data_IF_260843480126
#
_entry.id   IF_260843480126
#
_cell.length_a   1.000
_cell.length_b   1.000
_cell.length_c   1.000
_cell.angle_alpha   90.00
_cell.angle_beta   90.00
_cell.angle_gamma   90.00
#
_symmetry.space_group_name_H-M   'P 1'
#
loop_
_entity.id
_entity.type
_entity.pdbx_description
1 polymer ?
#
# COMPACT_ATOMS: atom_id res chain seq x y z
N UNK A 1 -4.01 10.83 0.91
CA UNK A 1 -4.50 11.34 -0.32
C UNK A 1 -5.62 10.14 -0.72
N UNK A 2 -6.80 10.56 -1.20
CA UNK A 2 -7.67 9.58 -2.21
C UNK A 2 -7.18 9.46 -3.47
N UNK A 3 -7.36 8.13 -3.97
CA UNK A 3 -6.45 7.98 -5.12
C UNK A 3 -7.75 6.63 -6.29
N UNK A 4 -8.30 7.27 -6.86
CA UNK A 4 -9.71 6.62 -7.07
C UNK A 4 -9.99 6.97 -8.80
N UNK A 5 -10.64 5.49 -9.04
CA UNK A 5 -10.88 5.56 -10.91
C UNK A 5 -9.75 5.46 -11.64
N UNK A 6 -9.07 4.89 -11.28
CA UNK A 6 -7.45 4.89 -12.38
C UNK A 6 -7.68 3.64 -12.77
N UNK A 7 -7.85 3.30 -14.24
CA UNK A 7 -8.38 1.81 -15.03
C UNK A 7 -6.55 1.03 -14.51
N UNK A 8 -5.81 1.28 -15.28
CA UNK A 8 -4.63 0.78 -14.95
C UNK A 8 -3.57 0.50 -13.71
N UNK A 9 -3.95 1.09 -12.65
CA UNK A 9 -3.61 0.56 -11.40
C UNK A 9 -3.33 2.46 -10.75
N UNK A 10 -2.91 2.49 -9.11
CA UNK A 10 -2.94 3.76 -8.92
C UNK A 10 -1.22 4.49 -8.65
N UNK A 11 -0.75 3.42 -7.44
CA UNK A 11 0.49 4.20 -7.25
C UNK A 11 2.03 3.45 -8.37
N UNK A 12 2.46 4.02 -9.14
CA UNK A 12 4.17 3.04 -9.63
C UNK A 12 5.28 3.69 -8.93
N UNK A 13 6.18 2.91 -8.41
CA UNK A 13 7.30 2.88 -7.73
C UNK A 13 8.68 1.89 -8.56
N UNK A 14 9.60 2.76 -9.23
CA UNK A 14 10.73 2.32 -9.62
C UNK A 14 11.56 1.80 -8.46
N UNK A 15 12.74 1.08 -9.30
CA UNK A 15 13.72 0.84 -8.19
C UNK A 15 14.62 2.29 -8.16
N UNK A 16 15.63 2.59 -6.99
CA UNK A 16 16.42 3.60 -6.72
C UNK A 16 15.28 4.55 -5.62
N UNK A 17 14.04 4.32 -5.40
CA UNK A 17 13.29 5.08 -5.15
C UNK A 17 13.03 4.64 -3.37
N UNK A 18 13.06 5.78 -2.32
CA UNK A 18 12.69 5.46 -1.14
C UNK A 18 10.95 5.61 -0.52
N UNK A 19 9.44 5.64 -1.00
CA UNK A 19 8.71 6.16 -1.23
C UNK A 19 8.25 5.73 0.42
N UNK A 20 7.25 6.95 0.41
CA UNK A 20 6.63 6.64 2.04
C UNK A 20 5.11 6.84 1.12
N UNK A 21 4.36 5.96 1.53
CA UNK A 21 2.47 5.76 0.95
C UNK A 21 2.23 5.93 2.64
N UNK A 22 1.83 7.24 3.02
CA UNK A 22 1.18 7.17 4.30
C UNK A 22 -0.17 7.54 3.94
N UNK A 23 -0.61 7.29 4.66
CA UNK A 23 -2.83 7.58 4.87
C UNK A 23 -3.00 8.18 3.91
N UNK A 24 -3.36 6.97 2.81
CA UNK A 24 -4.01 7.38 1.48
C UNK A 24 -5.04 5.99 1.78
N UNK A 25 -6.18 6.59 1.17
CA UNK A 25 -7.44 5.63 0.38
C UNK A 25 -6.99 5.68 -1.09
N UNK A 26 -7.19 3.99 -1.37
CA UNK A 26 -6.72 3.82 -2.94
C UNK A 26 -8.01 2.58 -3.29
N UNK A 27 -8.13 3.06 -4.55
CA UNK A 27 -9.47 2.28 -4.88
C UNK A 27 -9.97 2.64 -6.03
N UNK A 28 -10.78 1.56 -7.10
CA UNK A 28 -10.89 1.49 -8.16
C UNK A 28 -10.46 1.28 -9.46
N UNK A 29 -8.95 0.64 -9.13
CA UNK A 29 -7.88 0.23 -9.96
C UNK A 29 -8.35 -0.87 -10.47
N UNK A 30 -9.58 -0.95 -11.39
CA UNK A 30 -10.20 -2.04 -11.75
C UNK A 30 -8.67 -3.48 -12.93
N UNK A 31 -7.96 -2.49 -13.59
CA UNK A 31 -7.35 -3.29 -14.28
C UNK A 31 -6.04 -3.32 -14.12
N UNK A 32 -5.46 -2.80 -12.99
CA UNK A 32 -3.73 -2.82 -12.28
C UNK A 32 -4.02 -2.83 -10.66
N UNK A 33 -2.93 -2.71 -10.51
CA UNK A 33 -2.78 -2.58 -8.92
C UNK A 33 -2.78 -1.15 -8.08
N UNK A 34 -3.55 -1.78 -6.95
CA UNK A 34 -3.42 -0.18 -6.09
C UNK A 34 -2.03 0.78 -6.03
N UNK A 35 -1.48 -0.42 -5.70
CA UNK A 35 0.13 -0.23 -5.26
C UNK A 35 1.24 -0.95 -6.41
N UNK A 36 2.00 -0.60 -7.11
CA UNK A 36 3.06 -1.46 -7.97
C UNK A 36 3.88 -0.86 -7.83
N UNK A 37 5.04 -2.00 -7.26
CA UNK A 37 6.53 -1.69 -7.04
C UNK A 37 7.28 -2.49 -8.21
N UNK A 38 7.81 -2.03 -9.23
CA UNK A 38 8.56 -2.55 -10.45
C UNK A 38 9.98 -2.60 -9.81
N UNK A 39 10.74 -4.02 -10.17
CA UNK A 39 12.43 -4.08 -10.02
C UNK A 39 12.89 -4.32 -11.53
N UNK A 40 13.64 -3.36 -12.23
CA UNK A 40 13.93 -3.14 -13.46
C UNK A 40 15.61 -4.74 -13.75
N UNK A 41 15.43 -4.94 -14.47
CA UNK A 41 15.61 -4.60 -16.23
C UNK A 41 14.69 -5.75 -17.10
N UNK A 42 13.72 -4.75 -18.10
CA UNK A 42 12.73 -5.23 -19.15
C UNK A 42 11.73 -6.20 -18.71
N UNK A 43 10.67 -6.48 -18.59
CA UNK A 43 9.37 -6.85 -19.53
C UNK A 43 9.82 -8.74 -19.49
N UNK A 44 10.37 -9.35 -18.71
CA UNK A 44 10.30 -10.87 -18.54
C UNK A 44 9.77 -11.36 -17.08
N UNK A 45 8.59 -11.98 -17.37
CA UNK A 45 8.32 -12.47 -16.43
C UNK A 45 8.70 -13.30 -15.39
N UNK A 46 8.38 -13.45 -13.97
CA UNK A 46 8.75 -14.85 -13.42
C UNK A 46 10.09 -14.98 -12.85
N UNK A 47 9.94 -14.80 -11.55
CA UNK A 47 11.11 -15.19 -10.66
C UNK A 47 10.55 -14.50 -9.42
N UNK A 48 10.35 -15.65 -8.46
CA UNK A 48 9.88 -15.69 -7.06
C UNK A 48 11.27 -16.41 -6.34
N UNK A 49 12.24 -15.62 -6.07
CA UNK A 49 13.36 -15.52 -4.87
C UNK A 49 12.75 -15.72 -3.26
N UNK A 50 13.29 -16.71 -2.59
CA UNK A 50 13.08 -16.49 -1.44
C UNK A 50 13.87 -15.36 -0.53
N UNK A 51 13.25 -14.81 0.20
CA UNK A 51 13.66 -13.11 0.54
C UNK A 51 15.01 -13.40 2.21
N UNK A 52 15.49 -12.69 1.93
CA UNK A 52 16.42 -12.73 2.86
C UNK A 52 16.18 -12.22 4.03
N UNK A 53 15.10 -11.64 4.36
CA UNK A 53 15.22 -11.29 6.06
C UNK A 53 15.35 -10.19 6.34
N UNK A 54 16.21 -9.27 5.36
CA UNK A 54 16.41 -8.16 5.28
C UNK A 54 15.34 -6.75 5.50
N UNK A 55 14.15 -7.43 4.85
CA UNK A 55 13.11 -6.44 4.73
C UNK A 55 13.05 -5.56 3.34
N UNK A 56 14.07 -5.51 2.62
CA UNK A 56 13.89 -4.72 1.38
C UNK A 56 13.28 -5.17 0.04
N UNK A 57 13.28 -4.60 -0.58
CA UNK A 57 12.95 -5.00 -2.52
C UNK A 57 13.51 -4.77 -2.85
N UNK A 58 14.49 -6.24 -3.47
CA UNK A 58 15.55 -6.45 -4.53
C UNK A 58 15.47 -7.17 -5.49
N UNK A 59 15.47 -7.06 -6.75
CA UNK A 59 16.17 -7.32 -8.18
C UNK A 59 16.75 -9.60 -7.52
N UNK A 60 15.90 -10.21 -8.34
CA UNK A 60 15.99 -11.70 -7.77
C UNK A 60 17.35 -12.23 -8.61
N UNK A 61 18.05 -11.63 -8.74
CA UNK A 61 19.01 -12.29 -10.13
C UNK A 61 20.65 -11.34 -9.81
N UNK A 62 21.31 -12.24 -8.78
CA UNK A 62 22.99 -12.06 -8.35
C UNK A 62 23.84 -12.58 -9.08
N UNK A 63 24.30 -12.07 -10.21
CA UNK A 63 25.43 -11.52 -11.49
C UNK A 63 26.02 -10.59 -11.57
N UNK A 64 25.74 -9.02 -11.16
CA UNK A 64 26.72 -8.15 -11.12
C UNK A 64 26.59 -6.89 -10.00
N UNK A 65 26.93 -7.24 -9.10
CA UNK A 65 27.33 -6.39 -7.85
C UNK A 65 27.27 -5.08 -8.30
N UNK A 66 27.40 -4.89 -9.44
CA UNK A 66 27.56 -3.06 -10.12
C UNK A 66 26.12 -2.53 -10.32
N UNK A 67 24.63 -3.36 -9.85
CA UNK A 67 23.83 -2.61 -10.42
C UNK A 67 22.37 -2.85 -9.08
N UNK A 68 23.06 -2.18 -8.14
CA UNK A 68 22.20 -2.27 -6.75
C UNK A 68 20.39 -1.38 -7.27
N UNK A 69 19.91 -1.84 -8.42
CA UNK A 69 18.68 -1.58 -8.56
C UNK A 69 17.87 -1.77 -7.10
N UNK A 70 17.84 -1.45 -5.45
CA UNK A 70 17.33 -1.87 -4.73
C UNK A 70 16.52 -0.60 -4.17
N UNK A 71 15.08 -0.76 -3.73
CA UNK A 71 14.90 -0.15 -2.48
C UNK A 71 14.99 -0.33 -1.46
N UNK A 72 15.79 0.66 -0.35
CA UNK A 72 16.56 0.03 0.23
C UNK A 72 15.88 0.70 1.33
N UNK A 73 14.46 1.16 1.40
CA UNK A 73 13.56 1.69 2.36
C UNK A 73 12.34 2.34 1.71
N UNK A 74 11.28 1.07 1.85
CA UNK A 74 10.00 1.18 1.85
C UNK A 74 8.80 1.12 2.68
N UNK A 75 7.80 2.51 2.65
CA UNK A 75 7.00 2.44 3.82
C UNK A 75 5.42 2.81 2.82
N UNK A 76 4.86 1.34 3.39
CA UNK A 76 3.41 1.37 2.86
C UNK A 76 2.76 1.60 4.06
N UNK A 77 1.87 2.40 5.02
CA UNK A 77 1.77 2.31 6.00
C UNK A 77 0.13 3.12 6.01
N UNK A 78 -0.63 2.91 7.31
CA UNK A 78 -1.67 3.41 7.24
C UNK A 78 -2.80 3.85 5.91
N UNK A 79 -2.66 2.66 5.26
CA UNK A 79 -3.22 2.92 3.83
C UNK A 79 -4.47 1.99 3.87
N UNK A 80 -5.45 2.78 3.22
CA UNK A 80 -6.98 1.66 3.15
C UNK A 80 -7.03 1.38 1.33
N UNK A 81 -6.75 -0.04 1.32
CA UNK A 81 -6.61 -0.28 -0.34
C UNK A 81 -7.72 -1.36 -0.66
N UNK A 82 -8.52 -0.73 -0.94
CA UNK A 82 -9.86 -1.24 -1.60
C UNK A 82 -10.98 -1.48 -2.66
N UNK A 83 -11.14 -2.58 -2.88
CA UNK A 83 -12.25 -2.62 -4.59
C UNK A 83 -11.08 -1.87 -5.83
N UNK A 84 -9.85 -2.69 -5.56
CA UNK A 84 -8.77 -2.62 -6.96
C UNK A 84 -9.15 -3.97 -7.30
N UNK A 85 -8.26 -4.56 -8.55
CA UNK A 85 -7.82 -5.53 -8.77
C UNK A 85 -7.11 -6.75 -8.20
N UNK A 86 -5.64 -5.26 -8.28
CA UNK A 86 -4.63 -6.22 -7.22
C UNK A 86 -4.87 -4.77 -6.00
N UNK A 87 -4.52 -5.17 -4.60
CA UNK A 87 -3.95 -4.42 -3.62
C UNK A 87 -2.63 -4.28 -4.06
N UNK A 88 -1.28 -4.53 -3.37
CA UNK A 88 0.16 -4.72 -3.47
C UNK A 88 0.64 -5.68 -4.60
N UNK A 89 1.52 -4.76 -5.45
CA UNK A 89 1.96 -5.70 -6.46
C UNK A 89 3.43 -5.54 -6.20
N UNK A 90 4.62 -6.31 -6.32
CA UNK A 90 5.80 -6.26 -6.28
C UNK A 90 5.88 -7.59 -7.52
N UNK A 91 6.55 -6.96 -8.90
CA UNK A 91 7.09 -7.96 -9.52
C UNK A 91 8.59 -7.76 -10.32
N UNK A 92 9.16 -8.68 -10.81
CA UNK A 92 11.09 -8.57 -11.27
C UNK A 92 11.76 -8.90 -9.87
N UNK A 93 11.50 -9.14 -8.62
CA UNK A 93 12.37 -9.00 -7.62
C UNK A 93 12.11 -10.23 -6.14
N UNK A 94 12.52 -10.24 -5.58
CA UNK A 94 12.58 -10.57 -4.16
C UNK A 94 11.38 -10.28 -3.44
N UNK A 95 10.69 -10.88 -2.37
CA UNK A 95 9.04 -10.22 -1.86
C UNK A 95 9.43 -9.13 -1.11
N UNK A 96 8.99 -8.44 -1.24
CA UNK A 96 9.25 -6.87 -0.80
C UNK A 96 8.53 -7.15 0.70
N UNK A 97 8.89 -6.03 1.53
CA UNK A 97 8.41 -6.05 2.67
C UNK A 97 8.33 -4.11 3.26
N UNK A 98 8.28 -3.79 4.33
CA UNK A 98 7.46 -2.44 4.69
C UNK A 98 6.79 -2.06 4.31
N UNK A 99 5.48 -2.62 4.23
CA UNK A 99 4.06 -2.30 4.23
C UNK A 99 3.65 -2.73 5.63
N UNK A 100 3.34 -2.49 6.32
CA UNK A 100 2.53 -3.13 8.17
C UNK A 100 1.16 -1.99 7.94
N UNK A 101 0.19 -2.20 9.05
CA UNK A 101 -0.78 -1.37 9.41
C UNK A 101 -1.66 -0.63 8.10
N UNK A 102 -1.99 -1.15 7.08
CA UNK A 102 -2.61 -0.99 6.41
C UNK A 102 -4.24 -2.13 5.61
N UNK A 103 -5.16 -1.65 5.69
CA UNK A 103 -6.37 -2.13 5.21
C UNK A 103 -6.09 -2.38 3.90
N UNK A 104 -6.43 -3.65 3.48
CA UNK A 104 -6.25 -4.67 2.16
C UNK A 104 -7.75 -5.81 2.03
N UNK A 105 -9.04 -4.82 1.06
CA UNK A 105 -10.12 -5.65 1.75
C UNK A 105 -10.52 -5.54 -0.22
N UNK A 106 -11.29 -6.16 -0.50
CA UNK A 106 -11.94 -6.20 -1.87
C UNK A 106 -11.41 -6.38 -3.36
N UNK A 107 -9.90 -6.79 -3.01
CA UNK A 107 -8.97 -6.78 -4.17
C UNK A 107 -9.41 -7.79 -5.10
N UNK A 108 -10.09 -7.75 -6.19
CA UNK A 108 -10.75 -8.71 -6.78
C UNK A 108 -9.74 -9.95 -7.01
N UNK A 109 -8.79 -9.55 -7.42
CA UNK A 109 -7.95 -10.84 -7.86
C UNK A 109 -6.75 -11.44 -6.53
N UNK A 110 -5.68 -10.25 -6.01
CA UNK A 110 -5.12 -10.46 -4.86
C UNK A 110 -4.91 -9.09 -3.89
N UNK A 111 -4.65 -9.46 -2.70
CA UNK A 111 -4.97 -8.20 -1.78
C UNK A 111 -2.91 -8.23 -1.65
N UNK A 112 -1.99 -8.96 -1.75
CA UNK A 112 -0.57 -9.46 -1.73
C UNK A 112 -0.12 -10.49 -3.26
N UNK A 113 0.50 -9.39 -3.95
CA UNK A 113 1.50 -10.64 -5.24
C UNK A 113 3.35 -9.80 -4.59
N UNK A 114 4.04 -10.67 -4.20
CA UNK A 114 5.46 -10.55 -4.46
C UNK A 114 5.83 -9.70 -2.69
N UNK A 115 4.56 -9.33 -1.51
CA UNK A 115 4.83 -8.56 -0.75
C UNK A 115 4.69 -9.80 0.37
N UNK A 116 5.43 -9.54 1.33
CA UNK A 116 5.34 -10.24 2.37
C UNK A 116 4.02 -9.48 3.64
N UNK A 117 3.28 -10.29 3.82
CA UNK A 117 1.90 -9.72 4.64
C UNK A 117 2.68 -9.06 6.10
N UNK A 118 2.37 -7.71 6.41
CA UNK A 118 2.40 -6.67 7.45
C UNK A 118 1.62 -7.57 8.51
N UNK A 119 2.73 -7.80 9.77
CA UNK A 119 1.98 -8.17 11.38
C UNK A 119 0.80 -7.81 11.54
N UNK A 120 0.27 -6.27 11.51
CA UNK A 120 -0.97 -5.36 11.84
C UNK A 120 -1.69 -5.46 10.62
N UNK A 121 -1.41 -5.18 9.24
CA UNK A 121 -2.69 -5.37 8.33
C UNK A 121 -4.04 -5.97 8.59
N UNK A 122 -4.70 -5.38 8.30
CA UNK A 122 -5.97 -5.65 8.54
C UNK A 122 -6.63 -6.13 7.52
N UNK A 123 -8.01 -6.81 6.59
CA UNK A 123 -8.68 -6.80 5.89
C UNK A 123 -10.18 -7.10 5.62
N UNK A 124 -10.80 -6.14 6.95
CA UNK A 124 -12.37 -6.07 6.89
C UNK A 124 -12.31 -5.10 6.31
N UNK A 125 -13.70 -4.93 5.40
CA UNK A 125 -14.20 -3.87 4.00
C UNK A 125 -14.23 -2.54 5.15
N UNK A 126 -13.43 -1.46 4.86
CA UNK A 126 -13.99 0.06 5.17
C UNK A 126 -15.79 0.25 5.32
N UNK A 127 -15.69 1.36 6.03
CA UNK A 127 -17.49 1.66 5.68
C UNK A 127 -17.21 3.00 5.52
N UNK A 128 -17.32 3.73 4.68
CA UNK A 128 -17.59 4.75 4.11
C UNK A 128 -19.28 5.80 3.94
N UNK A 129 -19.06 6.71 4.45
CA UNK A 129 -20.12 7.44 3.76
C UNK A 129 -20.58 7.28 2.52
N UNK A 130 -20.28 8.06 1.26
CA UNK A 130 -20.95 7.79 0.18
C UNK A 130 -19.56 7.74 -0.80
N UNK A 131 -19.04 6.72 -1.19
CA UNK A 131 -17.81 6.13 -1.99
C UNK A 131 -18.44 6.03 -3.18
N UNK A 132 -19.50 5.82 -3.76
CA UNK A 132 -19.99 6.34 -5.27
C UNK A 132 -19.93 7.90 -5.05
N UNK A 133 -19.89 8.46 -4.89
CA UNK A 133 -19.70 9.75 -4.74
C UNK A 133 -18.48 10.71 -4.68
N UNK A 134 -17.59 9.76 -4.16
CA UNK A 134 -16.27 10.09 -3.59
C UNK A 134 -16.25 10.65 -2.49
N UNK A 135 -16.81 10.52 -1.38
CA UNK A 135 -17.05 10.70 -0.01
C UNK A 135 -16.37 9.22 0.78
N UNK A 136 -15.36 9.52 0.91
CA UNK A 136 -14.67 8.43 1.89
C UNK A 136 -14.42 8.55 3.32
N UNK A 137 -14.60 9.43 3.95
CA UNK A 137 -15.10 9.48 5.36
C UNK A 137 -15.51 8.43 5.87
N UNK A 138 -14.75 8.07 7.11
CA UNK A 138 -14.83 7.45 7.69
C UNK A 138 -16.74 7.00 8.65
N UNK A 139 -17.29 6.06 8.78
CA UNK A 139 -18.26 5.70 9.17
C UNK A 139 -18.10 4.93 10.80
N UNK A 140 -19.11 5.01 11.38
CA UNK A 140 -18.91 4.71 13.62
C UNK A 140 -18.21 3.46 12.94
N UNK A 141 -18.31 2.34 12.52
CA UNK A 141 -18.81 0.61 12.81
C UNK A 141 -17.50 0.54 11.39
N UNK A 142 -16.68 1.37 11.07
CA UNK A 142 -15.51 1.06 9.70
C UNK A 142 -14.35 0.46 10.99
N UNK A 143 -13.39 -0.41 9.99
CA UNK A 143 -12.64 -1.55 11.06
C UNK A 143 -11.34 -0.49 10.80
N UNK A 144 -11.22 0.67 10.12
CA UNK A 144 -10.10 1.41 10.08
C UNK A 144 -9.71 2.49 10.84
N UNK A 145 -11.04 2.62 11.75
CA UNK A 145 -10.79 3.88 13.01
C UNK A 145 -9.99 2.84 13.68
N UNK A 146 -8.81 4.15 14.42
CA UNK A 146 -8.22 3.46 16.19
C UNK A 146 -6.95 2.56 15.06
N UNK A 147 -7.08 2.20 14.36
CA UNK A 147 -6.28 0.87 13.65
C UNK A 147 -5.24 1.53 13.71
N UNK A 148 -5.02 2.57 12.81
CA UNK A 148 -3.28 3.11 12.31
C UNK A 148 -2.06 3.09 13.89
N UNK A 149 -1.31 3.73 12.90
CA UNK A 149 0.12 3.87 13.86
C UNK A 149 0.46 5.55 13.48
N UNK A 150 1.07 5.99 15.05
CA UNK A 150 1.68 7.45 14.53
C UNK A 150 2.88 7.08 13.54
N UNK A 151 3.82 5.88 13.08
CA UNK A 151 4.38 6.09 12.59
C UNK A 151 4.30 6.79 10.90
N UNK A 152 4.89 7.96 11.01
CA UNK A 152 5.27 8.35 9.60
C UNK A 152 3.95 9.32 9.47
N UNK A 153 3.00 9.26 9.90
CA UNK A 153 1.30 9.66 10.35
C UNK A 153 1.35 11.17 9.70
N UNK A 154 1.12 11.86 8.82
CA UNK A 154 0.90 13.56 9.19
C UNK A 154 0.47 14.37 10.19
N UNK A 155 0.59 15.37 10.42
CA UNK A 155 -0.02 15.97 11.77
C UNK A 155 -1.63 16.55 11.55
N UNK A 156 -2.37 16.48 9.96
CA UNK A 156 -3.45 16.50 9.98
C UNK A 156 -3.84 15.33 9.07
N UNK A 157 -5.09 15.30 8.85
CA UNK A 157 -5.88 14.56 7.50
C UNK A 157 -6.18 15.47 6.41
N UNK A 158 -6.86 14.88 5.69
CA UNK A 158 -7.07 15.81 4.34
C UNK A 158 -8.45 17.11 4.29
N UNK A 159 -9.13 16.93 5.49
CA UNK A 159 -10.15 18.28 5.84
C UNK A 159 -9.00 18.94 7.16
N UNK A 160 -8.09 18.38 7.45
CA UNK A 160 -7.64 19.32 8.34
C UNK A 160 -7.21 19.23 10.12
N UNK A 161 -7.98 17.84 10.20
CA UNK A 161 -8.09 17.33 11.27
C UNK A 161 -6.69 17.58 12.22
N UNK A 162 -6.67 17.01 13.18
CA UNK A 162 -5.52 16.68 13.68
C UNK A 162 -5.16 14.89 13.73
N UNK A 163 -4.10 14.21 13.80
CA UNK A 163 -3.69 13.01 13.59
C UNK A 163 -3.45 12.65 15.23
N UNK A 164 -3.72 12.12 15.85
CA UNK A 164 -4.57 11.39 15.79
C UNK A 164 -6.26 12.34 16.05
N UNK A 165 -7.10 11.96 15.96
CA UNK A 165 -8.32 12.75 16.33
C UNK A 165 -9.32 11.17 17.13
N UNK A 166 -9.18 11.65 18.32
CA UNK A 166 -9.86 10.15 19.06
C UNK A 166 -8.75 9.28 19.67
N UNK A 167 -8.43 8.04 20.34
CA UNK A 167 -7.87 7.37 20.86
C UNK A 167 -6.84 6.35 19.79
N UNK A 168 -6.93 6.47 19.07
CA UNK A 168 -5.84 5.42 17.76
C UNK A 168 -5.98 6.72 16.36
N UNK A 169 -5.13 6.44 15.89
CA UNK A 169 -4.81 6.67 14.25
C UNK A 169 -5.68 6.38 13.42
N UNK A 170 -6.37 7.18 12.69
CA UNK A 170 -7.05 5.86 11.71
C UNK A 170 -6.47 5.72 10.29
N UNK A 171 -6.24 4.58 9.40
CA UNK A 171 -5.99 4.57 8.38
C UNK A 171 -6.77 4.88 7.52
N UNK A 172 -6.38 5.69 5.90
CA UNK A 172 -6.79 5.96 5.71
C UNK A 172 -6.56 7.52 4.98
N UNK A 173 -7.25 8.21 4.59
CA UNK A 173 -6.87 9.51 3.94
C UNK A 173 -7.59 10.78 4.84
N UNK A 174 -8.29 10.31 5.70
CA UNK A 174 -9.62 10.93 7.16
C UNK A 174 -9.11 10.46 7.91
N UNK A 175 -9.34 11.11 9.26
CA UNK A 175 -10.11 10.62 10.69
C UNK A 175 -11.22 10.95 10.86
N UNK A 176 -12.22 10.07 11.74
CA UNK A 176 -13.43 9.60 12.15
C UNK A 176 -13.23 10.42 13.45
#
# INVERSE_FOLDING_TARGET
NVIYGNIHGGIFVRDNANPRIINNTITGAHDGAAIRVNHGLRDSESGSGSGDGSGNCFVATAADESSNAAISSLEIVNNIITDNKDGLVSQGGQPCSGNDYNNLSNNSSYDYTGFTKGPHDIFDAPVFDDPENGDYHLQADSPCIDAGTSHGAPDTDMDGNLRPNGEGYDMGAYEF
#
